data_IF_699800438015
#
_entry.id   IF_699800438015
#
_cell.length_a   1.000
_cell.length_b   1.000
_cell.length_c   1.000
_cell.angle_alpha   90.00
_cell.angle_beta   90.00
_cell.angle_gamma   90.00
#
_symmetry.space_group_name_H-M   'P 1'
#
loop_
_entity.id
_entity.type
_entity.pdbx_description
1 polymer ?
#
# COMPACT_ATOMS: atom_id res chain seq x y z
N UNK A 1 -27.00 44.75 -23.08
CA UNK A 1 -27.78 43.36 -23.18
C UNK A 1 -26.56 42.41 -24.46
N UNK A 2 -25.65 41.93 -23.18
CA UNK A 2 -24.77 40.71 -24.45
C UNK A 2 -24.99 39.30 -24.34
N UNK A 3 -25.16 38.77 -25.13
CA UNK A 3 -25.83 37.59 -25.10
C UNK A 3 -24.21 36.97 -24.78
N UNK A 4 -24.11 36.05 -23.73
CA UNK A 4 -22.98 34.97 -23.98
C UNK A 4 -23.27 33.59 -24.53
N UNK A 5 -22.50 33.45 -25.42
CA UNK A 5 -22.20 32.39 -26.29
C UNK A 5 -21.59 31.45 -25.61
N UNK A 6 -22.86 30.42 -25.12
CA UNK A 6 -22.17 29.15 -24.57
C UNK A 6 -21.99 28.20 -26.06
N UNK A 7 -20.35 27.48 -25.73
CA UNK A 7 -20.18 26.89 -26.79
C UNK A 7 -21.02 25.61 -26.58
N UNK A 8 -21.73 25.77 -27.48
CA UNK A 8 -22.09 24.15 -27.81
C UNK A 8 -20.97 23.22 -28.86
N UNK A 9 -20.39 22.11 -28.32
CA UNK A 9 -19.10 21.43 -28.84
C UNK A 9 -18.53 19.88 -28.49
N UNK A 10 -19.72 19.53 -27.34
CA UNK A 10 -19.51 18.04 -26.50
C UNK A 10 -20.40 16.79 -27.27
N UNK A 11 -20.82 16.90 -28.07
CA UNK A 11 -21.85 15.99 -28.80
C UNK A 11 -20.80 15.23 -30.15
N UNK A 12 -19.50 15.01 -30.06
CA UNK A 12 -19.52 13.98 -30.91
C UNK A 12 -19.27 12.53 -30.42
N UNK A 13 -19.86 12.33 -29.99
CA UNK A 13 -20.17 10.71 -29.76
C UNK A 13 -18.56 9.96 -30.03
N UNK A 14 -17.76 9.59 -28.68
CA UNK A 14 -16.34 8.70 -29.20
C UNK A 14 -17.44 7.62 -29.83
N UNK A 15 -16.35 7.53 -31.31
CA UNK A 15 -16.83 6.32 -32.40
C UNK A 15 -15.99 5.01 -31.56
N UNK A 16 -16.97 4.16 -31.27
CA UNK A 16 -16.01 3.14 -30.33
C UNK A 16 -14.54 2.53 -31.02
N UNK A 17 -14.28 2.80 -32.17
CA UNK A 17 -13.20 2.62 -32.82
C UNK A 17 -12.37 3.37 -33.31
N UNK A 18 -12.11 4.43 -32.85
CA UNK A 18 -10.79 5.06 -33.03
C UNK A 18 -9.53 4.50 -32.16
N UNK A 19 -8.44 3.78 -32.93
CA UNK A 19 -7.61 3.26 -32.45
C UNK A 19 -6.49 3.99 -31.29
N UNK A 20 -6.70 5.15 -31.32
CA UNK A 20 -5.76 5.91 -30.61
C UNK A 20 -6.83 5.93 -29.41
N UNK A 21 -7.72 5.48 -29.00
CA UNK A 21 -8.29 5.19 -27.32
C UNK A 21 -8.57 3.75 -26.95
N UNK A 22 -7.83 2.90 -28.17
CA UNK A 22 -7.94 1.48 -27.70
C UNK A 22 -6.93 1.05 -26.30
N UNK A 23 -7.16 0.69 -25.48
CA UNK A 23 -6.35 0.43 -23.96
C UNK A 23 -6.85 -1.18 -24.19
N UNK A 24 -5.98 -1.96 -23.26
CA UNK A 24 -6.19 -2.83 -22.77
C UNK A 24 -6.53 -2.95 -21.28
N UNK A 25 -5.50 -2.03 -20.90
CA UNK A 25 -6.25 -1.67 -19.57
C UNK A 25 -5.93 -0.15 -18.83
N UNK A 26 -7.22 0.04 -17.93
CA UNK A 26 -6.59 2.27 -17.82
C UNK A 26 -6.89 1.96 -16.20
N UNK A 27 -5.47 2.28 -15.92
CA UNK A 27 -4.99 2.50 -14.16
C UNK A 27 -5.02 4.36 -14.05
N UNK A 28 -6.52 4.47 -12.80
CA UNK A 28 -6.32 5.89 -12.81
C UNK A 28 -5.71 5.30 -11.14
N UNK A 29 -4.82 7.02 -11.11
CA UNK A 29 -4.11 6.90 -9.61
C UNK A 29 -2.70 6.47 -9.97
N UNK A 30 -1.56 7.38 -10.05
CA UNK A 30 0.03 7.08 -9.62
C UNK A 30 0.00 7.26 -8.20
N UNK A 31 -0.51 6.65 -7.35
CA UNK A 31 -0.10 6.40 -5.66
C UNK A 31 0.70 5.01 -5.73
N UNK A 32 1.40 4.52 -5.07
CA UNK A 32 1.86 3.36 -4.82
C UNK A 32 0.99 1.93 -5.00
N UNK A 33 -0.45 2.10 -5.29
CA UNK A 33 -1.08 1.06 -5.40
C UNK A 33 -1.35 1.11 -6.76
N UNK A 34 -1.70 1.90 -7.66
CA UNK A 34 -1.58 2.28 -9.11
C UNK A 34 -0.24 1.94 -10.01
N UNK A 35 0.90 2.02 -9.66
CA UNK A 35 2.60 1.97 -9.69
C UNK A 35 2.46 0.21 -9.25
N UNK A 36 2.01 -0.36 -8.26
CA UNK A 36 2.50 -1.72 -8.27
C UNK A 36 1.22 -2.73 -9.40
N UNK A 37 0.48 -1.91 -9.29
CA UNK A 37 -0.50 -2.67 -10.55
C UNK A 37 0.26 -2.57 -11.90
N UNK A 38 0.81 -1.51 -12.65
CA UNK A 38 1.43 -1.14 -13.95
C UNK A 38 2.75 -1.94 -13.93
N UNK A 39 3.57 -1.93 -12.61
CA UNK A 39 4.84 -3.01 -12.87
C UNK A 39 4.39 -4.12 -12.72
N UNK A 40 3.44 -4.57 -12.50
CA UNK A 40 2.71 -6.07 -12.69
C UNK A 40 2.08 -6.80 -13.77
N UNK A 41 1.26 -5.14 -14.55
CA UNK A 41 0.88 -5.06 -15.96
C UNK A 41 2.01 -5.64 -16.86
N UNK A 42 2.70 -4.53 -16.55
CA UNK A 42 3.82 -4.49 -17.79
C UNK A 42 4.87 -5.89 -17.53
N UNK A 43 4.53 -6.93 -17.19
CA UNK A 43 5.06 -7.99 -17.64
C UNK A 43 4.26 -8.89 -18.41
N UNK A 44 3.36 -8.15 -19.38
CA UNK A 44 2.17 -8.70 -20.18
C UNK A 44 2.46 -7.83 -21.14
N UNK A 45 1.98 -8.14 -22.52
CA UNK A 45 2.20 -7.69 -23.66
C UNK A 45 0.49 -7.00 -23.51
N UNK A 46 0.35 -5.58 -23.58
CA UNK A 46 -0.83 -4.99 -23.21
C UNK A 46 -0.51 -3.21 -22.92
N UNK A 47 -1.55 -3.18 -24.06
CA UNK A 47 -1.65 -1.41 -23.99
C UNK A 47 -2.09 -0.85 -22.80
N UNK A 48 -1.18 -0.23 -22.00
CA UNK A 48 -1.65 0.52 -20.51
C UNK A 48 -1.51 1.84 -20.56
N UNK A 49 -3.00 2.58 -20.54
CA UNK A 49 -2.80 3.88 -20.09
C UNK A 49 -3.07 4.27 -18.51
N UNK A 50 -1.93 5.00 -18.38
CA UNK A 50 -1.66 5.30 -16.96
C UNK A 50 -2.24 6.63 -16.79
N UNK A 51 -3.10 7.11 -15.66
CA UNK A 51 -3.68 8.32 -15.70
C UNK A 51 -3.39 8.93 -14.27
N UNK A 52 -3.02 10.28 -13.68
CA UNK A 52 -2.79 10.76 -12.43
C UNK A 52 -3.86 11.88 -13.01
N UNK A 53 -4.06 12.45 -12.00
CA UNK A 53 -4.90 13.60 -11.92
C UNK A 53 -3.91 14.93 -11.22
N UNK A 54 -3.06 14.98 -10.70
CA UNK A 54 -2.27 15.57 -9.77
C UNK A 54 -0.91 16.35 -11.07
N UNK A 55 -0.63 16.92 -10.98
CA UNK A 55 1.18 17.19 -11.78
C UNK A 55 2.30 16.21 -11.92
N UNK A 56 1.93 15.45 -10.64
CA UNK A 56 3.47 14.39 -10.58
C UNK A 56 2.74 13.29 -9.40
N UNK A 57 3.61 12.14 -9.56
CA UNK A 57 3.16 10.96 -8.88
C UNK A 57 3.37 11.01 -7.31
N UNK A 58 2.34 10.22 -7.13
CA UNK A 58 2.69 9.75 -5.51
C UNK A 58 2.18 11.27 -4.57
N UNK A 59 1.60 12.24 -5.10
CA UNK A 59 1.17 13.36 -3.96
C UNK A 59 0.67 13.20 -3.18
N UNK A 60 -0.47 12.14 -2.73
CA UNK A 60 -1.41 11.77 -2.03
C UNK A 60 -0.53 11.04 -0.71
N UNK A 61 -1.74 9.88 -0.11
CA UNK A 61 -1.24 9.23 0.72
C UNK A 61 0.13 8.47 0.66
N UNK A 62 0.88 8.08 -0.35
CA UNK A 62 1.92 7.34 -0.54
C UNK A 62 3.22 8.23 -0.52
N UNK A 63 2.83 9.86 -0.48
CA UNK A 63 3.37 10.67 0.20
C UNK A 63 3.72 11.05 1.94
N UNK A 64 2.66 10.76 2.19
CA UNK A 64 1.95 11.16 3.62
C UNK A 64 2.07 9.93 4.36
N UNK A 65 2.85 9.17 4.56
CA UNK A 65 3.17 7.96 5.74
C UNK A 65 4.66 7.86 5.97
N UNK A 66 4.62 7.01 7.31
CA UNK A 66 5.98 7.18 7.81
C UNK A 66 6.89 5.83 7.03
N UNK A 67 6.79 5.27 5.99
CA UNK A 67 7.21 4.22 5.76
C UNK A 67 7.48 2.94 6.30
N UNK A 68 6.62 2.66 7.52
CA UNK A 68 7.00 1.17 8.08
C UNK A 68 6.18 0.08 7.48
N UNK A 69 6.83 -0.65 7.24
CA UNK A 69 6.19 -1.83 6.78
C UNK A 69 5.34 -2.58 8.04
N UNK A 70 4.19 -2.71 7.84
CA UNK A 70 3.50 -3.59 8.74
C UNK A 70 4.07 -4.86 9.31
N UNK A 71 3.86 -5.41 10.29
CA UNK A 71 4.79 -7.43 10.84
C UNK A 71 3.70 -7.79 10.68
N UNK A 72 2.27 -7.51 10.91
CA UNK A 72 0.81 -8.38 10.35
C UNK A 72 0.35 -8.60 11.98
N UNK A 73 1.18 -8.64 13.06
CA UNK A 73 0.54 -8.98 14.06
C UNK A 73 -0.19 -8.06 15.02
N UNK A 74 -0.98 -6.76 14.58
CA UNK A 74 -1.31 -5.89 15.44
C UNK A 74 -2.96 -6.34 14.59
N UNK A 75 -2.94 -6.25 13.73
CA UNK A 75 -4.35 -6.31 12.35
C UNK A 75 -5.18 -7.95 13.06
N UNK A 76 -6.58 -7.05 12.89
CA UNK A 76 -7.68 -8.48 13.88
C UNK A 76 -7.37 -9.44 12.28
N UNK A 77 -7.69 -10.77 13.63
CA UNK A 77 -7.63 -11.53 12.26
C UNK A 77 -8.50 -12.07 12.05
N UNK A 78 -8.42 -12.88 10.66
CA UNK A 78 -9.66 -12.86 9.51
C UNK A 78 -9.59 -11.88 8.70
N UNK A 79 -9.55 -10.73 9.05
CA UNK A 79 -9.61 -9.36 8.01
C UNK A 79 -8.29 -9.80 7.05
N UNK A 80 -9.55 -9.05 5.63
CA UNK A 80 -8.36 -9.40 4.58
C UNK A 80 -6.92 -7.96 4.83
N UNK A 81 -6.72 -7.08 5.94
CA UNK A 81 -5.95 -6.48 6.20
C UNK A 81 -5.10 -7.32 6.90
N UNK A 82 -5.40 -7.98 7.58
CA UNK A 82 -4.32 -8.87 8.48
C UNK A 82 -3.53 -10.19 7.47
N UNK A 83 -4.81 -10.29 6.33
CA UNK A 83 -3.99 -11.27 5.34
C UNK A 83 -2.73 -10.73 4.42
N UNK A 84 -3.13 -9.49 3.84
CA UNK A 84 -2.21 -8.81 3.13
C UNK A 84 -0.67 -8.53 3.79
N UNK A 85 -1.32 -8.03 5.39
CA UNK A 85 0.13 -7.40 5.64
C UNK A 85 1.28 -8.49 5.87
N UNK A 86 0.35 -10.47 6.48
CA UNK A 86 1.31 -10.60 6.61
C UNK A 86 2.08 -11.24 4.88
N UNK A 87 1.03 -11.29 4.10
CA UNK A 87 1.57 -12.17 2.81
C UNK A 87 2.39 -11.05 2.05
N UNK A 88 2.37 -9.80 2.32
CA UNK A 88 3.13 -8.42 1.74
C UNK A 88 4.29 -8.83 2.64
N UNK A 89 4.60 -8.68 3.52
CA UNK A 89 6.11 -8.52 4.35
C UNK A 89 6.70 -9.09 3.70
N UNK A 90 7.31 -10.41 3.55
CA UNK A 90 8.24 -10.86 2.84
C UNK A 90 8.39 -11.06 1.49
N UNK A 91 8.02 -10.04 0.53
CA UNK A 91 7.74 -9.18 -0.34
C UNK A 91 8.81 -8.55 -0.52
N UNK A 92 9.17 -7.51 0.90
CA UNK A 92 9.75 -6.17 0.82
C UNK A 92 11.10 -6.43 0.21
N UNK A 93 11.38 -8.24 0.55
CA UNK A 93 13.35 -7.84 0.26
C UNK A 93 13.53 -7.83 -1.62
N UNK A 94 12.43 -8.34 -1.56
CA UNK A 94 12.78 -8.83 -3.30
C UNK A 94 12.72 -7.35 -4.14
N UNK A 95 11.92 -6.67 -3.59
CA UNK A 95 10.89 -5.36 -4.06
C UNK A 95 12.35 -4.32 -3.83
N UNK A 96 13.05 -4.28 -2.55
CA UNK A 96 13.88 -3.40 -2.49
C UNK A 96 15.56 -3.86 -3.14
N UNK A 97 15.48 -5.22 -3.31
CA UNK A 97 16.70 -5.68 -4.11
C UNK A 97 16.24 -5.19 -5.55
N UNK A 98 15.11 -5.62 -6.43
CA UNK A 98 14.45 -5.75 -7.51
C UNK A 98 14.36 -4.06 -7.75
N UNK A 99 14.34 -2.76 -6.76
CA UNK A 99 13.66 -1.55 -7.25
C UNK A 99 15.21 -0.48 -6.52
N UNK A 100 15.77 -1.00 -5.74
CA UNK A 100 17.20 -0.81 -5.29
C UNK A 100 16.75 1.03 -4.49
N UNK A 101 15.89 0.49 -3.47
CA UNK A 101 15.77 1.34 -2.53
C UNK A 101 16.17 1.03 -0.78
N UNK A 102 16.72 1.83 -0.27
CA UNK A 102 17.18 1.05 1.74
C UNK A 102 15.66 0.76 1.75
N UNK A 103 16.05 -0.92 2.63
CA UNK A 103 15.13 -1.56 3.40
C UNK A 103 15.90 -2.26 4.52
N UNK A 104 15.00 -1.79 5.75
CA UNK A 104 16.03 -2.45 6.87
C UNK A 104 14.84 -2.91 7.94
N UNK A 105 15.63 -4.37 8.17
CA UNK A 105 14.61 -5.02 8.86
C UNK A 105 14.68 -4.80 10.77
N UNK A 106 14.38 -4.08 10.95
CA UNK A 106 14.77 -3.38 12.24
C UNK A 106 13.96 -4.14 13.56
N UNK A 107 13.01 -4.47 12.71
CA UNK A 107 11.81 -5.39 13.63
C UNK A 107 10.59 -4.21 14.22
N UNK A 108 10.08 -4.38 15.57
CA UNK A 108 9.58 -3.64 15.89
C UNK A 108 9.44 -4.12 17.38
N UNK A 109 9.42 -2.77 18.27
CA UNK A 109 8.75 -3.25 19.84
C UNK A 109 7.57 -2.46 20.27
N UNK A 110 6.71 -3.27 20.50
CA UNK A 110 5.63 -2.42 21.59
C UNK A 110 5.94 -2.61 23.00
N UNK A 111 6.15 -1.27 23.88
CA UNK A 111 6.24 -1.13 25.16
C UNK A 111 5.12 -1.26 25.91
N UNK A 112 4.96 -1.54 27.13
CA UNK A 112 4.09 -1.21 28.26
C UNK A 112 4.29 -1.28 29.29
N UNK A 113 3.78 -0.09 29.70
CA UNK A 113 4.12 0.27 31.09
C UNK A 113 2.71 0.51 32.27
N UNK A 114 3.01 -0.55 33.26
CA UNK A 114 1.82 -0.81 34.04
C UNK A 114 1.34 -2.16 33.78
N UNK A 115 0.24 -2.28 34.64
CA UNK A 115 -0.74 -3.93 34.03
C UNK A 115 -1.91 -3.38 32.87
N UNK A 116 -2.38 -2.78 32.79
CA UNK A 116 -3.40 -2.24 32.07
C UNK A 116 -2.76 -2.49 30.69
N UNK A 117 -1.93 -1.72 30.53
CA UNK A 117 -1.30 -2.01 29.32
C UNK A 117 -0.65 -3.44 28.77
N UNK A 118 -0.10 -4.32 29.96
CA UNK A 118 0.29 -5.62 29.41
C UNK A 118 -0.64 -6.82 29.13
N UNK A 119 -2.04 -6.26 29.43
CA UNK A 119 -3.20 -7.02 29.06
C UNK A 119 -3.30 -6.50 27.17
N UNK A 120 -3.03 -5.84 26.95
CA UNK A 120 -2.59 -5.11 25.63
C UNK A 120 -1.49 -5.97 25.04
N UNK A 121 -0.24 -6.08 25.43
CA UNK A 121 0.68 -7.02 24.80
C UNK A 121 0.04 -8.62 24.76
N UNK A 122 -0.76 -8.91 25.44
CA UNK A 122 -1.22 -10.05 25.60
C UNK A 122 -2.00 -10.60 24.34
N UNK A 123 -3.09 -9.66 24.43
CA UNK A 123 -4.07 -9.27 23.27
C UNK A 123 -3.22 -9.19 21.76
N UNK A 124 -1.91 -8.78 21.52
CA UNK A 124 -1.35 -8.70 20.53
C UNK A 124 -0.56 -9.95 20.74
N UNK A 125 -0.15 -10.68 21.32
CA UNK A 125 0.57 -12.02 20.86
C UNK A 125 -0.57 -12.79 20.37
N UNK A 126 -2.04 -13.17 21.20
CA UNK A 126 -2.73 -13.34 20.71
C UNK A 126 -3.32 -13.38 19.33
N UNK A 127 -3.49 -12.25 18.77
CA UNK A 127 -3.32 -12.23 17.59
C UNK A 127 -2.32 -12.74 16.57
N UNK A 128 -1.17 -12.39 16.85
CA UNK A 128 -0.41 -12.38 15.97
C UNK A 128 0.14 -14.31 15.96
N UNK A 129 -0.36 -14.71 17.00
CA UNK A 129 0.10 -16.14 16.82
C UNK A 129 -1.07 -16.83 15.91
N UNK A 130 -2.31 -15.79 16.21
CA UNK A 130 -3.86 -16.32 14.63
C UNK A 130 -3.30 -16.01 13.49
N UNK A 131 -2.70 -14.75 13.30
CA UNK A 131 -2.09 -14.30 12.15
C UNK A 131 -0.57 -14.72 11.34
N UNK A 132 -0.15 -15.95 12.19
CA UNK A 132 1.05 -16.54 11.60
C UNK A 132 2.56 -15.76 11.94
N UNK A 133 2.36 -15.00 12.84
CA UNK A 133 3.93 -13.95 12.55
C UNK A 133 4.17 -13.78 13.83
N UNK A 134 5.28 -14.15 14.21
CA UNK A 134 6.15 -14.77 15.12
C UNK A 134 6.72 -13.66 15.75
N UNK A 135 6.31 -13.52 17.05
CA UNK A 135 6.14 -12.19 18.08
C UNK A 135 6.54 -13.03 19.65
N UNK A 136 7.75 -12.48 20.58
CA UNK A 136 8.40 -12.62 21.53
C UNK A 136 7.94 -11.31 23.24
N UNK A 137 7.37 -11.92 24.20
CA UNK A 137 7.21 -10.84 25.10
C UNK A 137 8.27 -10.87 25.91
N UNK A 138 9.13 -10.10 26.17
CA UNK A 138 10.09 -9.76 27.17
C UNK A 138 10.31 -9.10 27.95
N UNK A 139 10.99 -8.82 29.20
CA UNK A 139 11.33 -8.24 30.23
C UNK A 139 12.08 -6.79 29.57
N UNK A 140 11.50 -5.72 30.56
CA UNK A 140 12.20 -4.46 30.31
C UNK A 140 13.76 -4.31 30.22
N UNK A 141 14.59 -5.46 31.23
CA UNK A 141 15.65 -5.95 31.45
C UNK A 141 15.94 -6.62 30.02
N UNK A 142 15.24 -7.30 29.55
CA UNK A 142 16.00 -8.19 28.10
C UNK A 142 15.74 -7.10 27.44
N UNK A 143 14.76 -6.25 27.00
CA UNK A 143 14.84 -5.15 26.04
C UNK A 143 16.07 -3.90 26.06
N UNK A 144 16.94 -3.66 27.11
CA UNK A 144 17.80 -3.05 27.84
C UNK A 144 19.16 -4.17 27.36
N UNK A 145 19.00 -4.75 27.16
CA UNK A 145 20.61 -6.02 26.99
C UNK A 145 20.14 -6.09 25.14
N UNK A 146 19.23 -5.92 24.25
CA UNK A 146 19.25 -5.65 23.26
C UNK A 146 19.85 -4.77 22.53
#
# INVERSE_FOLDING_TARGET
>A
MSSMNTPTGLENGMQSNDPRYDYDVIIVGAGIVGAMVARTLARYDLDILWLEKEEDICTGATAANSALIHGGYAAVPGTLKAEMNVRANPMWDQLAEELQFSFERSGTYVVAIGEEEREVLAELEARAEVNGVPVEIISGEAMKAR
#
